data_IF_695877023934
#
_entry.id   IF_695877023934
#
_cell.length_a   1.000
_cell.length_b   1.000
_cell.length_c   1.000
_cell.angle_alpha   90.00
_cell.angle_beta   90.00
_cell.angle_gamma   90.00
#
_symmetry.space_group_name_H-M   'P 1'
#
loop_
_entity.id
_entity.type
_entity.pdbx_description
1 polymer ?
#
# COMPACT_ATOMS: atom_id res chain seq x y z
N UNK A 1 -7.30 -15.32 -11.23
CA UNK A 1 -5.87 -15.21 -11.36
C UNK A 1 -5.56 -13.71 -11.75
N UNK A 2 -5.63 -13.29 -12.73
CA UNK A 2 -5.21 -11.81 -13.58
C UNK A 2 -5.06 -10.87 -12.42
N UNK A 3 -6.41 -10.86 -11.69
CA UNK A 3 -6.67 -10.22 -11.13
C UNK A 3 -6.21 -9.79 -9.34
N UNK A 4 -5.74 -10.98 -9.02
CA UNK A 4 -5.07 -11.50 -7.65
C UNK A 4 -3.71 -10.95 -7.98
N UNK A 5 -3.27 -11.43 -9.09
CA UNK A 5 -1.41 -10.91 -9.10
C UNK A 5 -1.96 -9.35 -9.68
N UNK A 6 -2.14 -8.72 -10.14
CA UNK A 6 -2.34 -7.08 -10.39
C UNK A 6 -2.48 -6.38 -9.09
N UNK A 7 -3.66 -7.09 -7.78
CA UNK A 7 -3.95 -6.33 -7.01
C UNK A 7 -2.68 -6.65 -6.33
N UNK A 8 -2.15 -7.91 -5.81
CA UNK A 8 -0.17 -8.10 -4.88
C UNK A 8 0.54 -7.22 -5.79
N UNK A 9 0.72 -6.72 -6.96
CA UNK A 9 1.60 -6.02 -7.74
C UNK A 9 1.46 -4.70 -6.99
N UNK A 10 -0.09 -3.96 -7.10
CA UNK A 10 -0.48 -3.19 -6.41
C UNK A 10 0.17 -2.50 -5.01
N UNK A 11 -0.35 -3.87 -3.91
CA UNK A 11 -0.10 -3.62 -2.77
C UNK A 11 1.45 -3.51 -2.74
N UNK A 12 2.34 -4.65 -3.48
CA UNK A 12 3.99 -4.35 -3.09
C UNK A 12 4.13 -3.05 -3.40
N UNK A 13 4.08 -2.13 -4.19
CA UNK A 13 4.11 -0.48 -4.62
C UNK A 13 3.30 -0.12 -4.00
N UNK A 14 2.86 0.80 -3.30
CA UNK A 14 2.13 0.78 -1.89
C UNK A 14 3.33 0.80 -0.95
N UNK A 15 3.38 -0.96 -0.53
CA UNK A 15 4.61 -0.67 0.82
C UNK A 15 5.74 -0.21 0.56
N UNK A 16 6.34 -0.35 -0.68
CA UNK A 16 7.41 0.08 -1.09
C UNK A 16 7.77 1.82 -1.25
N UNK A 17 6.74 2.38 -1.36
CA UNK A 17 6.28 3.86 -1.50
C UNK A 17 6.24 4.45 -0.05
N UNK A 18 5.53 3.35 0.48
CA UNK A 18 5.39 4.13 2.39
C UNK A 18 6.49 3.94 2.73
N UNK A 19 7.36 2.87 2.78
CA UNK A 19 8.93 2.85 3.15
C UNK A 19 9.63 4.00 2.64
N UNK A 20 9.64 4.39 1.42
CA UNK A 20 10.41 5.66 1.11
C UNK A 20 10.24 6.54 1.38
N UNK A 21 8.62 6.88 1.72
CA UNK A 21 8.15 8.49 2.22
C UNK A 21 8.68 8.52 4.08
N UNK A 22 9.06 7.20 4.71
CA UNK A 22 9.62 7.57 5.98
C UNK A 22 10.76 7.89 5.78
N UNK A 23 11.70 7.22 4.86
CA UNK A 23 13.10 7.24 4.32
C UNK A 23 13.32 8.92 4.59
N UNK A 24 12.78 9.89 3.67
CA UNK A 24 12.44 11.06 3.36
C UNK A 24 12.05 12.07 4.28
N UNK A 25 11.01 11.08 5.03
CA UNK A 25 10.72 12.30 6.19
C UNK A 25 11.52 12.38 7.61
N UNK A 26 12.34 11.29 7.50
CA UNK A 26 13.63 10.94 8.42
C UNK A 26 14.89 11.78 8.01
N UNK A 27 14.84 11.82 6.81
CA UNK A 27 16.60 12.30 6.49
C UNK A 27 16.33 13.49 5.52
N UNK A 28 15.32 13.88 5.20
CA UNK A 28 15.37 14.92 4.08
C UNK A 28 14.72 16.22 4.75
N UNK A 29 13.10 16.22 5.50
CA UNK A 29 12.58 16.90 5.74
C UNK A 29 11.32 16.33 6.44
N UNK A 30 10.82 16.76 8.09
CA UNK A 30 10.07 16.42 8.89
C UNK A 30 8.73 16.81 8.47
N UNK A 31 8.95 17.71 7.69
CA UNK A 31 7.26 18.62 6.60
C UNK A 31 6.62 17.09 5.93
N UNK A 32 7.39 16.00 5.54
CA UNK A 32 7.14 14.72 4.45
C UNK A 32 6.56 13.55 5.45
N UNK A 33 6.29 14.15 7.01
CA UNK A 33 5.36 13.36 7.62
C UNK A 33 3.83 12.99 7.61
N UNK A 34 3.66 14.31 6.54
CA UNK A 34 2.04 14.36 6.00
C UNK A 34 1.95 13.13 4.67
N UNK A 35 2.70 13.09 4.28
CA UNK A 35 3.24 12.12 2.94
C UNK A 35 2.90 10.99 3.65
N UNK A 36 3.70 10.53 5.14
CA UNK A 36 3.92 9.11 5.57
C UNK A 36 2.56 9.03 5.72
N UNK A 37 1.80 9.81 6.79
CA UNK A 37 0.49 9.21 6.73
C UNK A 37 -0.73 9.33 5.56
N UNK A 38 -0.26 9.85 4.81
CA UNK A 38 -0.89 9.61 3.50
C UNK A 38 -1.26 8.76 2.80
N UNK A 39 0.24 8.34 2.64
CA UNK A 39 0.61 6.60 2.33
C UNK A 39 0.03 5.70 2.87
N UNK A 40 0.00 5.52 4.28
CA UNK A 40 -0.53 5.03 5.12
C UNK A 40 -1.97 4.26 4.69
N UNK A 41 -2.74 5.71 4.61
CA UNK A 41 -4.02 5.75 4.73
C UNK A 41 -4.39 5.10 3.24
N UNK A 42 -3.67 5.13 2.25
CA UNK A 42 -3.72 4.36 1.08
C UNK A 42 -3.52 2.92 0.81
N UNK A 43 -1.91 2.84 1.57
CA UNK A 43 -1.48 1.10 1.66
C UNK A 43 -2.57 0.30 2.07
N UNK A 44 -3.43 0.83 3.66
CA UNK A 44 -4.42 0.41 4.24
C UNK A 44 -5.65 0.17 3.52
N UNK A 45 -6.15 0.75 2.50
CA UNK A 45 -7.24 0.95 1.67
C UNK A 45 -6.98 -0.13 0.33
N UNK A 46 -5.68 -0.03 -0.15
CA UNK A 46 -5.26 -1.11 -0.92
C UNK A 46 -5.32 -2.82 -0.54
N UNK A 47 -4.66 -2.60 0.83
CA UNK A 47 -5.19 -4.28 1.41
C UNK A 47 -5.63 -4.39 1.44
N UNK A 48 -7.16 -3.50 2.39
CA UNK A 48 -8.44 -3.84 2.70
C UNK A 48 -9.05 -4.59 0.88
N UNK A 49 -8.69 -3.64 -0.03
CA UNK A 49 -8.83 -4.27 -1.50
C UNK A 49 -8.28 -5.57 -1.84
N UNK A 50 -7.22 -5.91 -1.57
CA UNK A 50 -6.41 -6.87 -1.67
C UNK A 50 -7.32 -8.40 -1.10
N UNK A 51 -7.38 -8.36 0.64
CA UNK A 51 -8.10 -8.84 1.28
C UNK A 51 -9.52 -9.54 0.87
N UNK A 52 -10.30 -9.03 0.09
CA UNK A 52 -11.32 -8.88 -0.43
C UNK A 52 -11.38 -9.36 -1.91
N UNK A 53 -10.32 -8.71 -2.34
CA UNK A 53 -10.35 -9.92 -3.90
C UNK A 53 -9.91 -11.64 -3.63
N UNK A 54 -8.90 -11.85 -2.32
CA UNK A 54 -8.51 -13.16 -1.92
C UNK A 54 -9.78 -13.87 -1.42
N UNK A 55 -10.73 -13.38 -0.96
CA UNK A 55 -12.05 -13.76 -0.19
C UNK A 55 -12.64 -14.32 -1.19
N UNK A 56 -12.98 -13.35 -1.97
CA UNK A 56 -13.63 -13.61 -3.65
C UNK A 56 -13.58 -14.87 -3.94
N UNK A 57 -12.06 -14.93 -4.37
CA UNK A 57 -11.54 -16.33 -4.96
C UNK A 57 -11.15 -17.56 -3.92
N UNK A 58 -11.38 -17.00 -2.78
CA UNK A 58 -11.31 -18.58 -1.98
C UNK A 58 -12.90 -18.96 -1.86
N UNK A 59 -13.96 -18.27 -2.39
CA UNK A 59 -15.11 -18.92 -2.20
C UNK A 59 -15.59 -18.80 -3.66
N UNK A 60 -14.87 -19.21 -4.44
CA UNK A 60 -15.00 -19.94 -5.90
C UNK A 60 -14.74 -20.97 -6.30
#
# INVERSE_FOLDING_TARGET
MKQVIASTVVLIICILTLISSFFLAENLNHNYWWQVIGMAIVTFAVGQYFLKIIKSYQHK
#
